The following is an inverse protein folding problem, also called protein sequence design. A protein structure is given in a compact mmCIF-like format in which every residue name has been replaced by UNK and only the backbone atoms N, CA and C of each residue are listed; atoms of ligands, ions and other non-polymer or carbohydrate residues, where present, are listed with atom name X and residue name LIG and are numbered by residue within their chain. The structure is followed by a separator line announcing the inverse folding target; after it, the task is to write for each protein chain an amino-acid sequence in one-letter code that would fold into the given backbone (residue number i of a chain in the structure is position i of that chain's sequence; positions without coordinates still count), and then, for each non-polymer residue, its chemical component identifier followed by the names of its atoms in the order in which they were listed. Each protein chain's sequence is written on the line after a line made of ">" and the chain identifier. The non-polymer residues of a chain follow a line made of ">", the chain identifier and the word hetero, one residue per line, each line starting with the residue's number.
data_IF_726051379734
#
_entry.id   IF_726051379734
#
_cell.length_a   1.000
_cell.length_b   1.000
_cell.length_c   1.000
_cell.angle_alpha   90.00
_cell.angle_beta   90.00
_cell.angle_gamma   90.00
#
_symmetry.space_group_name_H-M   'P 1'
#
loop_
_entity.id
_entity.type
_entity.pdbx_description
1 polymer ?
#
# COMPACT_ATOMS: atom_id res chain seq x y z
N UNK A 1 9.06 -10.28 46.95
CA UNK A 1 10.41 -10.12 45.39
C UNK A 1 9.68 -9.06 45.01
N UNK A 2 8.70 -8.98 43.80
CA UNK A 2 8.68 -8.13 43.09
C UNK A 2 7.57 -7.03 43.82
N UNK A 3 6.33 -7.28 44.27
CA UNK A 3 6.23 -6.15 45.26
C UNK A 3 6.99 -4.90 46.31
N UNK A 4 8.48 -5.64 46.35
CA UNK A 4 9.32 -4.27 47.02
C UNK A 4 10.12 -3.60 46.20
N UNK A 5 10.15 -3.83 44.94
CA UNK A 5 11.14 -3.56 44.06
C UNK A 5 10.18 -1.76 43.42
N UNK A 6 11.33 -1.34 43.31
CA UNK A 6 11.19 0.49 42.93
C UNK A 6 10.20 0.18 41.76
N UNK A 7 9.30 1.25 40.93
CA UNK A 7 8.23 1.22 39.99
C UNK A 7 9.12 1.34 38.88
N UNK A 8 10.27 1.77 38.75
CA UNK A 8 11.37 2.08 37.96
C UNK A 8 12.17 0.26 37.14
N UNK A 9 12.35 -0.52 38.44
CA UNK A 9 12.63 -1.57 38.25
C UNK A 9 11.86 -2.30 37.77
N UNK A 10 10.16 -2.61 37.80
CA UNK A 10 9.40 -2.93 37.53
C UNK A 10 8.95 -2.62 36.06
N UNK A 11 9.30 -1.66 35.85
CA UNK A 11 9.11 -1.09 34.33
C UNK A 11 9.89 -1.69 33.41
N UNK A 12 11.40 -1.75 33.75
CA UNK A 12 12.48 -2.37 33.27
C UNK A 12 12.30 -4.19 32.87
N UNK A 13 11.65 -4.74 33.80
CA UNK A 13 11.43 -5.87 34.15
C UNK A 13 10.47 -6.02 32.69
N UNK A 14 9.46 -5.25 32.82
CA UNK A 14 8.23 -5.35 31.75
C UNK A 14 8.39 -5.89 30.71
N UNK A 15 9.28 -4.58 30.35
CA UNK A 15 10.34 -4.58 28.84
C UNK A 15 10.68 -5.22 28.14
N UNK A 16 11.35 -6.50 29.01
CA UNK A 16 11.71 -8.41 29.07
C UNK A 16 10.50 -8.62 28.53
N UNK A 17 9.67 -8.77 28.60
CA UNK A 17 8.11 -9.57 27.97
C UNK A 17 7.91 -9.86 27.35
N UNK A 18 8.21 -10.94 26.48
CA UNK A 18 8.16 -11.67 24.95
C UNK A 18 6.78 -11.15 24.64
N UNK A 19 5.76 -11.31 25.06
CA UNK A 19 4.27 -11.12 24.39
C UNK A 19 3.73 -10.14 25.69
N UNK A 20 2.27 -9.74 24.80
CA UNK A 20 1.46 -8.76 25.19
C UNK A 20 1.04 -9.71 26.59
N UNK A 21 0.43 -10.94 26.21
CA UNK A 21 0.18 -12.00 27.27
C UNK A 21 0.76 -12.11 28.45
N UNK A 22 2.23 -11.99 28.39
CA UNK A 22 3.13 -12.00 29.64
C UNK A 22 2.72 -10.23 30.69
N UNK A 23 2.49 -9.17 29.69
CA UNK A 23 2.55 -7.97 30.49
C UNK A 23 1.42 -8.07 30.95
N UNK A 24 0.23 -8.41 30.33
CA UNK A 24 -1.25 -8.50 30.58
C UNK A 24 -1.27 -9.54 31.71
N UNK A 25 -0.48 -10.38 32.05
CA UNK A 25 -0.63 -11.37 33.25
C UNK A 25 -0.24 -10.96 34.27
N UNK A 26 1.29 -10.46 33.90
CA UNK A 26 2.06 -9.56 34.83
C UNK A 26 0.92 -8.28 35.92
N UNK A 27 0.48 -7.82 34.98
CA UNK A 27 -0.49 -6.74 35.43
C UNK A 27 -2.04 -7.26 36.42
N UNK A 28 -1.95 -8.41 35.66
CA UNK A 28 -3.36 -9.23 36.33
C UNK A 28 -2.60 -9.54 37.99
N UNK A 29 -1.53 -9.61 38.21
CA UNK A 29 -1.33 -10.62 39.52
C UNK A 29 -1.75 -9.90 40.65
N UNK A 30 -1.59 -8.31 41.13
CA UNK A 30 -1.99 -7.74 41.91
C UNK A 30 -2.51 -5.60 41.91
N UNK A 31 -2.86 -5.61 42.57
CA UNK A 31 -3.25 -4.06 42.70
C UNK A 31 -2.42 -2.84 42.16
N UNK A 32 -1.11 -3.48 42.97
CA UNK A 32 0.02 -2.50 42.56
C UNK A 32 0.96 -2.64 40.94
N UNK A 33 0.73 -4.20 40.36
CA UNK A 33 1.46 -3.81 39.68
C UNK A 33 0.31 -3.30 38.52
N UNK A 34 -0.84 -4.10 38.70
CA UNK A 34 -1.58 -3.26 37.63
C UNK A 34 -1.79 -1.91 37.25
N UNK A 35 -1.20 -1.22 38.56
CA UNK A 35 -1.47 0.29 38.73
C UNK A 35 -0.13 0.73 37.54
N UNK A 36 1.00 0.29 38.14
CA UNK A 36 2.53 0.49 37.41
C UNK A 36 2.47 0.21 35.93
N UNK A 37 1.80 -1.03 35.38
CA UNK A 37 1.71 -1.47 33.72
C UNK A 37 0.45 -0.81 33.38
N UNK A 38 -0.48 -0.10 34.02
CA UNK A 38 -1.61 0.81 33.12
C UNK A 38 -1.33 2.20 33.52
N UNK A 39 -0.26 2.77 34.54
CA UNK A 39 0.18 4.07 34.59
C UNK A 39 0.87 4.58 32.99
N UNK A 40 0.41 6.16 33.10
CA UNK A 40 0.98 6.91 32.05
C UNK A 40 0.60 6.76 30.94
N UNK A 41 -0.46 6.80 30.69
CA UNK A 41 -1.59 6.23 29.29
C UNK A 41 -0.99 4.91 28.19
N UNK A 42 -0.86 3.66 29.54
CA UNK A 42 0.15 2.04 29.70
C UNK A 42 1.49 2.70 28.86
N UNK A 43 1.99 3.21 29.16
CA UNK A 43 3.23 3.95 28.71
C UNK A 43 4.25 2.12 28.66
N UNK A 44 3.76 0.86 28.96
CA UNK A 44 4.47 -0.52 29.20
C UNK A 44 4.32 -1.49 27.65
N UNK A 45 2.63 -0.62 27.45
CA UNK A 45 2.07 -1.32 26.26
C UNK A 45 3.10 -0.36 24.88
N UNK A 46 2.95 1.11 25.15
CA UNK A 46 3.68 1.30 24.07
C UNK A 46 4.85 1.14 23.87
N UNK A 47 5.81 0.51 24.97
CA UNK A 47 7.48 -0.02 24.56
C UNK A 47 7.37 -1.41 23.92
N UNK A 48 6.47 -1.90 24.00
CA UNK A 48 6.29 -3.55 23.83
C UNK A 48 6.05 -3.23 22.39
N UNK A 49 4.52 -2.67 21.60
CA UNK A 49 4.42 -2.22 20.25
C UNK A 49 5.27 -1.35 19.28
N UNK A 50 6.31 -0.34 20.37
CA UNK A 50 7.21 0.23 19.58
C UNK A 50 8.40 -0.84 19.31
N UNK A 51 9.00 -2.16 20.10
CA UNK A 51 9.94 -2.83 20.14
C UNK A 51 9.22 -4.11 19.16
N UNK A 52 8.34 -4.38 19.24
CA UNK A 52 8.01 -5.38 18.62
C UNK A 52 7.32 -5.39 16.87
N UNK A 53 6.62 -4.24 17.05
CA UNK A 53 5.79 -3.34 15.83
C UNK A 53 6.20 -2.10 15.38
N UNK A 54 7.65 -2.35 15.46
CA UNK A 54 7.90 -0.64 15.11
C UNK A 54 7.66 0.14 13.49
N UNK A 55 7.54 -0.53 12.67
CA UNK A 55 7.19 0.37 11.27
C UNK A 55 5.32 0.46 11.27
N UNK A 56 4.82 -0.15 12.19
CA UNK A 56 3.19 0.13 11.73
C UNK A 56 2.66 1.28 12.48
N UNK A 57 2.15 2.00 12.15
CA UNK A 57 1.48 3.15 12.78
C UNK A 57 0.25 2.74 13.26
N UNK A 58 0.50 3.50 14.75
CA UNK A 58 -0.19 3.16 15.64
C UNK A 58 -0.76 4.05 16.51
N UNK A 59 -1.95 4.72 17.17
CA UNK A 59 -2.43 5.68 17.22
C UNK A 59 -2.39 5.46 19.10
N UNK A 60 -2.80 6.02 20.00
CA UNK A 60 -2.03 5.96 21.63
C UNK A 60 -3.41 5.34 22.56
N UNK A 61 -3.36 4.03 21.64
CA UNK A 61 -4.55 3.28 22.92
C UNK A 61 -3.57 1.66 22.69
N UNK A 62 -2.52 2.48 23.72
CA UNK A 62 -1.37 1.49 23.16
C UNK A 62 -1.81 -0.11 23.82
N UNK A 63 -2.67 -0.24 24.40
CA UNK A 63 -3.30 -1.43 25.07
C UNK A 63 -3.73 -2.42 24.22
N UNK A 64 -5.11 -2.00 23.63
CA UNK A 64 -5.77 -2.16 22.25
C UNK A 64 -4.44 -2.39 21.54
N UNK A 65 -4.06 -1.66 20.95
CA UNK A 65 -2.71 -1.69 19.94
C UNK A 65 -1.86 -2.93 19.85
N UNK A 66 -1.36 -3.42 21.44
CA UNK A 66 -0.48 -4.76 21.77
C UNK A 66 -1.63 -5.75 21.36
N UNK A 67 -3.08 -5.91 21.82
CA UNK A 67 -3.77 -7.03 21.85
C UNK A 67 -3.84 -7.06 20.00
N UNK A 68 -4.33 -6.07 19.41
CA UNK A 68 -4.80 -6.13 18.05
C UNK A 68 -3.49 -6.99 17.06
N UNK A 69 -2.58 -6.06 17.28
CA UNK A 69 -1.44 -6.55 16.44
C UNK A 69 -0.58 -7.72 16.78
N UNK A 70 -0.49 -8.56 17.98
CA UNK A 70 -0.16 -9.55 18.56
C UNK A 70 -1.08 -10.67 17.73
N UNK A 71 -2.33 -10.43 18.25
CA UNK A 71 -3.48 -11.28 17.76
C UNK A 71 -3.66 -11.28 16.04
N UNK A 72 -3.79 -10.18 15.15
CA UNK A 72 -2.99 -10.36 13.68
C UNK A 72 -1.98 -11.41 13.58
N UNK A 73 -1.02 -11.00 13.95
CA UNK A 73 0.25 -11.76 13.84
C UNK A 73 0.37 -13.12 13.85
N UNK A 74 -0.08 -13.78 15.40
CA UNK A 74 -0.98 -15.40 15.51
C UNK A 74 -1.53 -15.23 14.36
N UNK A 75 -2.72 -14.88 14.16
CA UNK A 75 -3.84 -15.37 13.10
C UNK A 75 -3.03 -15.60 11.81
N UNK A 76 -1.70 -14.91 11.48
CA UNK A 76 -1.46 -15.13 10.27
C UNK A 76 -0.27 -16.23 10.11
N UNK A 77 0.16 -16.43 11.04
CA UNK A 77 0.97 -17.62 11.45
C UNK A 77 0.84 -18.81 11.43
N UNK A 78 -1.03 -18.63 11.79
CA UNK A 78 -1.59 -19.97 12.06
C UNK A 78 -2.74 -20.35 10.45
N UNK A 79 -2.16 -19.60 9.36
CA UNK A 79 -2.85 -19.25 7.98
C UNK A 79 -4.34 -18.98 7.87
N UNK A 80 -4.77 -18.10 9.30
CA UNK A 80 -6.44 -17.43 9.50
C UNK A 80 -6.57 -16.49 8.45
N UNK A 81 -6.63 -16.80 7.14
CA UNK A 81 -6.90 -15.90 6.45
C UNK A 81 -8.52 -15.89 5.61
N UNK A 82 -8.57 -14.93 5.20
CA UNK A 82 -10.92 -14.84 5.44
C UNK A 82 -10.59 -14.48 3.41
N UNK A 83 -10.84 -14.86 2.76
CA UNK A 83 -11.46 -14.32 1.27
C UNK A 83 -12.18 -14.07 1.27
N UNK A 84 -13.08 -12.57 0.77
CA UNK A 84 -14.20 -12.30 0.74
C UNK A 84 -14.55 -11.70 -1.10
N UNK A 85 -15.62 -12.04 -1.34
CA UNK A 85 -16.76 -11.80 -2.75
C UNK A 85 -17.15 -10.90 -1.78
N UNK A 86 -17.08 -9.08 -2.53
CA UNK A 86 -17.48 -8.09 -2.25
C UNK A 86 -18.43 -7.58 -3.42
N UNK A 87 -19.09 -7.10 -3.12
CA UNK A 87 -20.37 -6.46 -4.55
C UNK A 87 -21.12 -4.93 -3.72
N UNK A 88 -21.39 -4.21 -4.36
CA UNK A 88 -22.46 -2.79 -4.27
C UNK A 88 -23.10 -3.95 -3.54
N UNK A 89 -24.19 -2.97 -2.65
CA UNK A 89 -25.46 -3.94 -2.37
C UNK A 89 -26.51 -3.33 -3.26
N UNK A 90 -27.79 -3.66 -3.58
CA UNK A 90 -28.77 -2.89 -4.50
C UNK A 90 -29.22 -1.29 -3.99
N UNK A 91 -29.06 -0.77 -2.85
CA UNK A 91 -29.45 0.40 -2.26
C UNK A 91 -28.29 1.04 -1.92
N UNK A 92 -27.00 0.53 -2.62
CA UNK A 92 -25.71 1.84 -2.78
C UNK A 92 -26.07 3.15 -3.60
N UNK A 93 -25.84 4.13 -3.19
CA UNK A 93 -26.22 4.82 -3.38
C UNK A 93 -26.09 5.87 -4.84
N UNK A 94 -26.61 5.83 -5.98
CA UNK A 94 -26.33 6.33 -7.22
C UNK A 94 -26.06 7.49 -7.58
N UNK A 95 -24.77 8.02 -7.56
CA UNK A 95 -24.50 9.31 -7.86
C UNK A 95 -23.64 9.80 -9.55
N UNK A 96 -24.43 10.61 -9.99
CA UNK A 96 -24.11 11.42 -11.29
C UNK A 96 -24.91 10.54 -12.36
N UNK A 97 -24.99 10.35 -13.46
CA UNK A 97 -25.80 9.74 -14.75
C UNK A 97 -25.58 8.05 -14.66
N UNK A 98 -26.64 7.20 -14.67
CA UNK A 98 -26.82 6.19 -14.31
C UNK A 98 -27.56 5.27 -15.87
N UNK A 99 -27.63 6.57 -16.40
CA UNK A 99 -28.37 5.66 -17.85
C UNK A 99 -27.77 5.22 -18.98
N UNK A 100 -26.15 5.28 -19.02
CA UNK A 100 -25.46 4.66 -19.63
C UNK A 100 -25.82 3.52 -20.49
N UNK A 101 -25.61 3.23 -21.61
CA UNK A 101 -25.84 1.80 -22.36
C UNK A 101 -24.81 1.60 -23.06
N UNK A 102 -23.96 0.55 -22.75
CA UNK A 102 -22.68 -0.03 -23.50
C UNK A 102 -23.56 -0.27 -24.98
N UNK A 103 -22.73 0.36 -25.97
CA UNK A 103 -22.83 -0.31 -27.36
C UNK A 103 -21.85 -0.55 -28.26
N UNK A 104 -20.68 -1.05 -27.46
CA UNK A 104 -19.74 -1.17 -28.64
C UNK A 104 -19.06 -2.80 -27.61
N UNK A 105 -18.60 -4.08 -28.47
CA UNK A 105 -17.86 -4.82 -27.89
C UNK A 105 -16.84 -4.25 -27.48
N UNK A 106 -16.46 -4.76 -26.19
CA UNK A 106 -15.36 -4.84 -25.02
C UNK A 106 -14.19 -5.59 -26.05
N UNK A 107 -13.63 -4.65 -26.36
CA UNK A 107 -11.89 -4.68 -27.02
C UNK A 107 -10.41 -4.50 -25.87
N UNK A 108 -10.91 -4.10 -24.95
CA UNK A 108 -10.02 -3.41 -24.15
C UNK A 108 -10.23 -4.70 -23.07
N UNK A 109 -8.93 -5.41 -22.39
CA UNK A 109 -8.37 -6.17 -21.17
C UNK A 109 -9.32 -5.63 -20.19
N UNK A 110 -9.20 -6.31 -19.27
CA UNK A 110 -9.68 -5.24 -17.55
C UNK A 110 -8.37 -5.31 -17.17
N UNK A 111 -8.67 -3.93 -16.68
CA UNK A 111 -7.43 -2.99 -15.83
C UNK A 111 -7.52 -3.14 -14.23
N UNK A 112 -7.23 -3.78 -13.66
CA UNK A 112 -7.75 -3.75 -11.81
C UNK A 112 -7.47 -2.27 -11.54
N UNK A 113 -7.82 -1.58 -11.14
CA UNK A 113 -8.19 -0.34 -10.50
C UNK A 113 -9.00 0.18 -9.31
N UNK A 114 -7.85 -0.36 -8.06
CA UNK A 114 -8.24 -0.43 -6.89
C UNK A 114 -7.45 0.26 -5.42
N UNK A 115 -8.32 0.97 -4.65
CA UNK A 115 -7.34 2.01 -3.86
C UNK A 115 -8.06 1.90 -2.90
N UNK A 116 -7.41 2.07 -1.00
CA UNK A 116 -8.10 1.80 0.12
C UNK A 116 -7.59 2.47 1.06
N UNK A 117 -7.68 2.88 1.92
CA UNK A 117 -6.97 3.79 3.26
C UNK A 117 -8.01 3.23 4.40
N UNK A 118 -7.27 3.32 5.50
CA UNK A 118 -7.97 3.02 6.75
C UNK A 118 -7.36 4.03 7.71
N UNK A 119 -7.82 4.99 8.35
CA UNK A 119 -7.64 5.83 10.01
C UNK A 119 -8.54 5.91 10.94
N UNK A 120 -7.99 5.79 12.28
CA UNK A 120 -8.25 5.51 13.25
C UNK A 120 -8.88 7.30 13.63
N UNK A 121 -10.35 6.89 14.07
CA UNK A 121 -10.95 8.12 14.75
C UNK A 121 -11.62 8.33 15.58
N UNK A 122 -11.25 7.47 16.50
CA UNK A 122 -12.36 8.03 17.64
C UNK A 122 -11.37 7.40 18.97
N UNK A 123 -12.02 6.63 19.96
CA UNK A 123 -11.10 6.68 20.91
C UNK A 123 -10.43 5.28 21.45
N UNK A 124 -10.91 4.17 20.60
CA UNK A 124 -10.71 2.74 21.05
C UNK A 124 -10.03 2.08 19.72
N UNK A 125 -8.88 1.47 19.72
CA UNK A 125 -8.21 0.71 18.69
C UNK A 125 -9.31 0.13 17.12
N UNK A 126 -10.50 -0.22 17.65
CA UNK A 126 -11.68 -0.45 16.77
C UNK A 126 -12.62 0.82 16.46
N UNK A 127 -12.62 2.24 16.82
CA UNK A 127 -13.40 3.35 16.17
C UNK A 127 -11.96 3.54 15.07
N UNK A 128 -12.54 2.77 14.05
CA UNK A 128 -11.67 2.76 12.34
C UNK A 128 -13.20 3.63 11.50
N UNK A 129 -12.31 4.42 10.56
CA UNK A 129 -13.03 4.57 8.87
C UNK A 129 -12.45 4.17 7.67
N UNK A 130 -12.81 2.96 7.17
CA UNK A 130 -11.79 2.36 5.74
C UNK A 130 -12.16 2.74 4.31
N UNK A 131 -11.95 3.16 3.99
CA UNK A 131 -12.52 3.63 2.20
C UNK A 131 -11.73 2.86 1.46
N UNK A 132 -12.69 2.28 0.44
CA UNK A 132 -12.62 1.38 -0.35
C UNK A 132 -12.97 1.74 -1.94
N UNK A 133 -12.14 1.98 -3.13
CA UNK A 133 -12.78 2.40 -4.08
C UNK A 133 -12.30 1.41 -5.42
N UNK A 134 -12.50 1.37 -5.74
CA UNK A 134 -12.64 0.41 -7.44
C UNK A 134 -13.49 0.85 -9.10
N UNK A 135 -12.64 0.89 -9.59
CA UNK A 135 -12.73 1.27 -11.27
C UNK A 135 -14.02 -0.87 -11.77
N UNK A 136 -15.27 -0.03 -12.14
CA UNK A 136 -15.78 -1.48 -12.71
C UNK A 136 -16.46 -0.86 -13.93
N UNK A 137 -15.38 -0.81 -15.21
CA UNK A 137 -16.06 -0.51 -16.38
C UNK A 137 -15.88 0.99 -15.99
N UNK A 138 -16.57 1.68 -16.98
CA UNK A 138 -16.63 3.17 -16.43
C UNK A 138 -17.54 3.83 -15.35
N UNK A 139 -18.21 3.04 -14.55
CA UNK A 139 -18.19 3.08 -13.19
C UNK A 139 -17.46 3.44 -11.92
N UNK A 140 -17.20 4.14 -10.90
CA UNK A 140 -16.46 4.29 -10.02
C UNK A 140 -17.31 3.83 -8.70
N UNK A 141 -17.46 2.87 -7.67
CA UNK A 141 -17.76 2.11 -6.73
C UNK A 141 -16.95 2.41 -5.65
N UNK A 142 -17.33 2.99 -4.84
CA UNK A 142 -16.73 3.28 -2.97
C UNK A 142 -17.44 3.05 -1.94
N UNK A 143 -16.92 2.08 -1.13
CA UNK A 143 -17.39 1.73 0.31
C UNK A 143 -16.73 2.56 1.16
N UNK A 144 -17.54 3.34 1.97
CA UNK A 144 -16.91 3.85 3.15
C UNK A 144 -17.46 3.00 4.52
N UNK A 145 -16.75 3.01 5.29
CA UNK A 145 -16.94 1.51 6.33
C UNK A 145 -16.46 2.40 7.70
N UNK A 146 -17.47 2.78 8.77
CA UNK A 146 -17.03 2.94 9.67
C UNK A 146 -17.04 1.92 10.64
N UNK A 147 -15.89 1.75 11.74
CA UNK A 147 -15.87 0.30 12.55
C UNK A 147 -16.46 0.69 14.36
N UNK A 148 -16.21 -0.02 14.79
CA UNK A 148 -16.61 0.54 16.69
C UNK A 148 -17.94 1.29 16.68
N UNK A 149 -17.82 2.10 17.89
CA UNK A 149 -18.99 2.66 19.04
C UNK A 149 -19.51 2.94 17.61
N UNK A 150 -19.56 3.72 16.68
CA UNK A 150 -20.46 4.37 15.78
C UNK A 150 -20.43 3.40 14.52
N UNK A 151 -20.58 2.20 14.62
CA UNK A 151 -20.28 1.55 12.95
C UNK A 151 -21.17 1.45 12.27
N UNK A 152 -21.75 1.95 10.80
CA UNK A 152 -22.12 2.65 9.99
C UNK A 152 -21.12 1.92 8.32
N UNK A 153 -21.70 1.98 7.56
CA UNK A 153 -21.38 1.38 6.05
C UNK A 153 -22.13 2.13 5.23
N UNK A 154 -21.52 2.76 4.44
CA UNK A 154 -22.14 3.09 3.12
C UNK A 154 -21.35 3.14 1.49
N UNK A 155 -22.38 3.12 0.70
CA UNK A 155 -21.67 2.38 -0.62
C UNK A 155 -22.53 3.57 -1.49
N UNK A 156 -21.07 3.57 -2.59
CA UNK A 156 -21.78 4.48 -4.02
C UNK A 156 -21.43 4.45 -5.33
N UNK A 157 -22.44 4.32 -6.30
CA UNK A 157 -21.80 4.17 -7.56
C UNK A 157 -21.65 5.03 -8.16
N UNK A 158 -20.60 5.60 -8.82
CA UNK A 158 -20.42 7.39 -9.90
C UNK A 158 -20.10 6.97 -10.94
N UNK A 159 -20.86 7.36 -11.85
CA UNK A 159 -20.62 7.44 -13.16
C UNK A 159 -21.25 9.20 -13.63
N UNK A 160 -20.66 9.30 -14.89
CA UNK A 160 -20.96 11.01 -15.09
C UNK A 160 -21.50 10.44 -16.65
N UNK A 161 -21.11 9.54 -17.15
CA UNK A 161 -21.62 9.27 -18.79
C UNK A 161 -22.97 9.15 -19.30
N UNK A 162 -23.14 9.65 -20.16
CA UNK A 162 -24.70 9.33 -21.01
C UNK A 162 -24.76 7.69 -21.89
N UNK A 163 -23.06 8.00 -22.31
CA UNK A 163 -23.19 6.60 -22.91
C UNK A 163 -21.45 6.03 -22.87
N UNK A 164 -21.48 4.75 -23.17
CA UNK A 164 -20.40 4.52 -22.88
C UNK A 164 -19.98 3.53 -23.71
N UNK A 165 -18.21 3.41 -23.93
CA UNK A 165 -17.16 2.74 -24.56
C UNK A 165 -16.20 1.74 -23.66
N UNK A 166 -15.63 1.59 -24.36
CA UNK A 166 -14.25 0.52 -23.78
C UNK A 166 -13.21 1.34 -22.94
N UNK A 167 -12.81 2.73 -23.92
CA UNK A 167 -12.19 3.61 -24.05
C UNK A 167 -12.86 4.12 -22.54
N UNK A 168 -13.89 4.77 -22.19
CA UNK A 168 -14.33 5.10 -20.40
C UNK A 168 -14.48 4.41 -19.57
N UNK A 169 -13.38 3.02 -19.72
CA UNK A 169 -13.44 2.35 -18.71
C UNK A 169 -12.43 3.21 -17.91
N UNK A 170 -12.26 2.83 -16.37
CA UNK A 170 -11.64 3.19 -15.59
C UNK A 170 -10.66 2.68 -15.42
N UNK A 171 -8.97 2.55 -15.74
CA UNK A 171 -8.16 1.78 -15.40
C UNK A 171 -7.60 2.32 -14.40
N UNK A 172 -7.47 3.33 -13.71
CA UNK A 172 -6.87 4.11 -12.70
C UNK A 172 -7.62 5.22 -11.38
N UNK A 173 -7.47 4.53 -10.29
CA UNK A 173 -7.87 4.68 -8.97
C UNK A 173 -7.00 5.02 -7.91
N UNK A 174 -6.95 6.18 -7.25
CA UNK A 174 -5.85 6.79 -6.52
C UNK A 174 -7.13 7.93 -5.16
N UNK A 175 -6.94 7.34 -4.00
CA UNK A 175 -7.90 7.89 -2.91
C UNK A 175 -6.69 8.83 -1.92
N UNK A 176 -7.62 10.29 -2.22
CA UNK A 176 -6.68 11.14 -1.35
C UNK A 176 -6.62 11.00 0.31
N UNK A 177 -5.71 10.53 0.75
CA UNK A 177 -5.59 10.78 2.15
C UNK A 177 -6.35 11.64 3.01
N UNK A 178 -6.28 11.40 4.86
CA UNK A 178 -6.53 12.35 5.38
C UNK A 178 -5.64 13.27 5.52
N UNK A 179 -4.69 13.20 5.29
CA UNK A 179 -3.41 14.54 5.19
C UNK A 179 -3.83 15.59 4.21
N UNK A 180 -4.32 14.94 3.20
CA UNK A 180 -4.44 15.94 1.79
C UNK A 180 -4.80 17.01 2.34
N UNK A 181 -3.97 18.53 1.65
CA UNK A 181 -4.42 19.75 2.48
C UNK A 181 -5.91 20.58 2.36
N UNK A 182 -6.07 19.85 0.96
CA UNK A 182 -7.87 20.62 0.85
C UNK A 182 -8.84 19.40 1.21
N UNK A 183 -8.69 18.16 1.71
CA UNK A 183 -9.74 17.28 2.17
C UNK A 183 -10.69 17.85 3.41
N UNK A 184 -11.96 17.93 3.03
CA UNK A 184 -12.83 18.10 3.67
C UNK A 184 -13.17 17.14 4.80
N UNK A 185 -13.65 16.87 5.98
CA UNK A 185 -13.97 15.42 6.77
C UNK A 185 -15.33 15.13 6.28
N UNK A 186 -16.00 15.89 5.13
CA UNK A 186 -17.70 15.68 4.96
C UNK A 186 -17.43 14.66 3.91
N UNK A 187 -16.31 15.01 3.09
CA UNK A 187 -15.71 14.54 1.42
C UNK A 187 -15.07 13.56 1.18
N UNK A 188 -14.73 12.70 0.22
CA UNK A 188 -14.26 11.78 -0.11
C UNK A 188 -13.67 12.03 -1.14
N UNK A 189 -12.16 12.48 -1.45
CA UNK A 189 -11.74 12.89 -2.86
C UNK A 189 -10.60 11.85 -3.05
N UNK A 190 -10.43 11.42 -4.40
CA UNK A 190 -9.74 10.77 -5.71
C UNK A 190 -9.58 11.21 -6.64
N UNK A 191 -8.47 10.64 -6.79
CA UNK A 191 -8.46 10.84 -8.90
C UNK A 191 -8.62 9.49 -9.26
N UNK A 192 -9.41 9.48 -10.41
CA UNK A 192 -9.39 8.48 -11.08
C UNK A 192 -9.19 9.24 -12.75
N UNK A 193 -8.69 7.63 -13.42
CA UNK A 193 -8.34 7.68 -14.79
C UNK A 193 -9.34 6.88 -15.93
N UNK A 194 -9.43 7.48 -17.08
CA UNK A 194 -10.43 6.76 -18.46
C UNK A 194 -8.69 6.35 -18.92
N UNK A 195 -9.30 5.58 -19.95
CA UNK A 195 -8.61 4.83 -20.71
C UNK A 195 -8.07 5.45 -21.82
N UNK A 196 -9.50 6.67 -22.17
CA UNK A 196 -9.29 7.50 -23.37
C UNK A 196 -8.39 8.82 -22.73
N UNK A 197 -7.62 8.72 -22.14
CA UNK A 197 -6.50 9.51 -21.39
C UNK A 197 -7.30 10.90 -20.40
N UNK A 198 -8.80 10.62 -20.25
CA UNK A 198 -9.23 11.53 -19.11
C UNK A 198 -8.60 11.22 -17.62
N UNK A 199 -8.13 12.23 -17.10
CA UNK A 199 -7.67 12.29 -15.47
C UNK A 199 -8.24 13.26 -14.56
N UNK A 200 -9.24 13.08 -13.83
CA UNK A 200 -10.13 14.03 -13.11
C UNK A 200 -9.82 13.90 -11.29
N UNK A 201 -9.71 14.66 -10.86
CA UNK A 201 -9.63 14.73 -8.94
C UNK A 201 -11.04 14.88 -8.71
N UNK A 202 -12.07 14.30 -8.13
CA UNK A 202 -13.57 13.93 -7.80
C UNK A 202 -13.33 14.20 -6.33
N UNK A 203 -13.99 15.56 -5.87
CA UNK A 203 -14.66 15.21 -4.05
C UNK A 203 -16.25 14.44 -4.54
N UNK A 204 -16.44 14.05 -3.75
CA UNK A 204 -17.71 13.30 -3.43
C UNK A 204 -18.70 13.46 -2.01
N UNK A 205 -19.43 13.99 -1.96
CA UNK A 205 -20.06 14.11 -0.46
C UNK A 205 -20.79 12.63 -0.40
N UNK A 206 -20.54 11.96 0.45
CA UNK A 206 -21.68 10.45 0.89
C UNK A 206 -22.88 11.10 1.44
N UNK A 207 -22.70 12.17 2.42
CA UNK A 207 -23.84 12.86 3.07
C UNK A 207 -25.06 13.13 2.47
N UNK A 208 -24.40 14.24 1.08
CA UNK A 208 -25.42 14.79 0.16
C UNK A 208 -25.60 14.36 -1.00
N UNK A 209 -24.90 13.03 -1.22
CA UNK A 209 -24.90 12.17 -2.71
C UNK A 209 -24.28 13.49 -3.92
N UNK A 210 -23.71 14.35 -3.61
CA UNK A 210 -23.46 15.30 -4.56
C UNK A 210 -21.63 15.25 -4.73
N UNK A 211 -22.03 15.37 -6.07
CA UNK A 211 -19.66 15.49 -6.49
C UNK A 211 -19.49 16.77 -7.36
N UNK A 212 -18.24 16.82 -7.52
CA UNK A 212 -17.53 18.06 -7.62
C UNK A 212 -16.28 17.90 -8.21
N UNK A 213 -15.90 17.92 -9.88
CA UNK A 213 -14.72 17.61 -10.15
C UNK A 213 -13.87 19.07 -10.17
N UNK A 214 -12.84 18.84 -8.93
CA UNK A 214 -11.98 19.79 -7.94
C UNK A 214 -10.98 20.25 -9.35
N UNK A 215 -10.21 19.25 -10.33
CA UNK A 215 -9.32 19.27 -11.41
C UNK A 215 -9.61 18.67 -12.27
N UNK A 216 -8.72 19.05 -13.78
CA UNK A 216 -8.70 18.22 -14.74
C UNK A 216 -7.01 18.17 -15.06
N UNK A 217 -6.16 16.74 -15.62
CA UNK A 217 -5.24 17.03 -15.58
C UNK A 217 -4.99 16.68 -17.36
N UNK A 218 -3.96 17.37 -17.73
CA UNK A 218 -3.64 17.92 -19.39
C UNK A 218 -3.36 16.69 -20.20
N UNK A 219 -3.74 15.68 -20.77
CA UNK A 219 -2.67 14.56 -20.94
C UNK A 219 -2.69 14.40 -22.62
N UNK A 220 -3.13 15.45 -23.33
CA UNK A 220 -2.96 15.94 -24.58
C UNK A 220 -3.84 14.27 -25.42
N UNK A 221 -5.34 13.76 -24.85
CA UNK A 221 -5.58 12.78 -25.54
C UNK A 221 -4.89 11.27 -25.33
N UNK A 222 -3.83 11.18 -24.97
CA UNK A 222 -2.84 10.15 -25.02
C UNK A 222 -4.02 8.94 -24.06
N UNK A 223 -3.66 7.78 -24.70
CA UNK A 223 -3.88 6.59 -23.96
C UNK A 223 -3.77 6.59 -22.58
N UNK A 224 -4.78 6.10 -21.55
CA UNK A 224 -4.08 5.76 -20.77
C UNK A 224 -3.77 4.21 -19.72
N UNK A 225 -2.64 3.96 -19.68
CA UNK A 225 -2.64 2.71 -18.63
C UNK A 225 -2.73 2.76 -17.63
N UNK A 226 -2.08 3.74 -16.92
CA UNK A 226 -2.00 3.77 -15.45
C UNK A 226 -1.95 4.84 -14.82
N UNK A 227 -2.33 5.24 -13.42
CA UNK A 227 -1.91 6.25 -12.32
C UNK A 227 -1.35 5.60 -11.36
N UNK A 228 -0.74 6.64 -10.78
CA UNK A 228 0.06 6.30 -9.52
C UNK A 228 0.20 7.68 -8.87
N UNK A 229 0.33 7.63 -7.56
CA UNK A 229 -0.10 8.87 -6.38
C UNK A 229 1.30 8.53 -5.42
N UNK A 230 1.75 9.61 -4.87
CA UNK A 230 2.76 9.53 -4.34
C UNK A 230 2.06 10.03 -2.92
N UNK A 231 2.70 9.50 -1.67
CA UNK A 231 2.16 9.44 -0.31
C UNK A 231 2.79 11.45 0.08
N UNK A 232 1.43 11.92 1.06
CA UNK A 232 2.18 12.38 1.88
C UNK A 232 0.44 14.28 1.47
N UNK A 233 0.59 15.20 2.58
CA UNK A 233 -0.39 16.51 2.00
C UNK A 233 -0.30 16.90 0.43
N UNK A 234 0.75 16.77 0.29
CA UNK A 234 0.70 17.98 -1.31
C UNK A 234 1.04 16.36 -2.24
N UNK A 235 0.57 15.51 -2.82
CA UNK A 235 0.75 14.21 -3.75
C UNK A 235 0.92 14.59 -4.87
N UNK A 236 2.12 13.81 -5.71
CA UNK A 236 2.52 13.81 -6.95
C UNK A 236 1.91 13.15 -7.49
N UNK A 237 0.73 13.21 -8.68
CA UNK A 237 0.01 12.49 -9.37
C UNK A 237 1.24 11.99 -10.72
N UNK A 238 1.40 10.31 -10.86
CA UNK A 238 2.29 10.30 -12.24
C UNK A 238 1.00 9.20 -12.86
N UNK A 239 1.00 9.78 -14.38
CA UNK A 239 0.10 9.52 -15.05
C UNK A 239 0.75 8.16 -16.34
N UNK A 240 0.20 7.09 -16.68
CA UNK A 240 1.53 6.37 -17.33
C UNK A 240 0.64 6.13 -19.05
N UNK A 241 1.43 6.77 -20.45
CA UNK A 241 0.48 6.76 -21.63
C UNK A 241 1.62 5.26 -22.21
N UNK A 242 0.04 5.13 -23.38
CA UNK A 242 0.47 4.04 -23.97
C UNK A 242 1.66 4.01 -24.92
N UNK A 243 1.97 5.16 -25.29
CA UNK A 243 3.66 5.51 -26.12
C UNK A 243 4.51 5.27 -24.93
N UNK A 244 4.56 4.91 -23.80
CA UNK A 244 5.70 5.03 -22.96
C UNK A 244 5.84 6.22 -22.20
N UNK A 245 5.18 7.41 -22.49
CA UNK A 245 5.75 8.65 -21.64
C UNK A 245 4.35 8.45 -20.53
N UNK A 246 5.44 9.23 -19.34
CA UNK A 246 5.35 9.13 -17.98
C UNK A 246 5.25 10.90 -17.91
N UNK A 247 3.94 11.35 -17.43
CA UNK A 247 3.80 12.96 -16.87
C UNK A 247 3.61 13.00 -15.45
N UNK A 248 4.12 13.65 -14.50
CA UNK A 248 4.04 13.72 -13.31
C UNK A 248 3.14 15.80 -12.81
N UNK A 249 2.19 15.37 -12.11
CA UNK A 249 1.56 16.52 -12.04
C UNK A 249 1.25 16.72 -10.63
N UNK A 250 1.42 18.09 -10.13
CA UNK A 250 1.14 18.56 -8.76
C UNK A 250 -0.43 18.56 -8.50
N UNK A 251 -1.13 17.92 -7.57
CA UNK A 251 -2.69 17.42 -7.23
C UNK A 251 -2.95 18.59 -6.98
N UNK A 252 -2.48 20.09 -6.29
CA UNK A 252 -2.20 20.77 -5.46
C UNK A 252 -2.30 22.20 -6.23
N UNK A 253 -2.03 21.80 -7.40
CA UNK A 253 -2.06 23.09 -8.78
C UNK A 253 -3.49 23.92 -8.67
N UNK A 254 -3.49 25.32 -8.55
CA UNK A 254 -4.62 26.47 -9.13
C UNK A 254 -5.06 26.50 -10.70
N UNK A 255 -3.85 25.93 -11.11
CA UNK A 255 -4.42 26.13 -12.41
C UNK A 255 -5.24 24.75 -13.03
N UNK A 256 -6.32 24.69 -13.99
CA UNK A 256 -7.72 24.14 -14.53
C UNK A 256 -7.93 24.07 -16.21
N UNK A 257 -7.37 23.40 -16.98
CA UNK A 257 -6.62 21.88 -16.57
C UNK A 257 -5.15 21.94 -16.16
N UNK A 258 -4.66 20.90 -15.03
CA UNK A 258 -3.63 21.10 -14.79
C UNK A 258 -2.26 20.27 -15.82
N UNK A 259 -1.19 20.96 -15.62
CA UNK A 259 0.01 21.03 -16.75
C UNK A 259 0.79 20.23 -16.16
N UNK A 260 1.35 19.20 -16.74
CA UNK A 260 2.69 18.32 -16.55
C UNK A 260 3.73 19.13 -15.88
N UNK A 261 4.32 19.09 -14.84
CA UNK A 261 5.58 19.84 -14.58
C UNK A 261 6.83 19.80 -14.86
N UNK A 262 6.79 17.69 -14.98
CA UNK A 262 7.48 17.01 -16.16
C UNK A 262 7.11 16.12 -16.76
N UNK A 263 8.10 15.15 -17.22
CA UNK A 263 7.53 13.81 -18.31
C UNK A 263 9.36 12.75 -18.30
N UNK A 264 8.81 11.83 -18.17
CA UNK A 264 10.24 10.95 -18.92
C UNK A 264 9.06 10.27 -19.91
N UNK A 265 9.94 9.36 -20.95
CA UNK A 265 9.32 8.69 -22.10
C UNK A 265 10.58 7.51 -21.95
N UNK A 266 9.77 6.26 -21.58
CA UNK A 266 10.53 5.41 -22.33
C UNK A 266 10.62 5.03 -23.07
N UNK A 267 11.83 4.64 -24.25
CA UNK A 267 12.07 4.53 -24.97
C UNK A 267 12.46 3.01 -25.03
N UNK A 268 12.27 1.72 -25.24
CA UNK A 268 12.39 0.61 -25.36
C UNK A 268 12.28 -0.41 -26.75
N UNK A 269 13.33 -0.40 -27.30
CA UNK A 269 12.98 -1.36 -28.55
C UNK A 269 12.12 -2.60 -28.51
N UNK A 270 12.35 -3.29 -27.40
CA UNK A 270 10.93 -4.60 -27.04
C UNK A 270 9.66 -3.86 -26.11
N UNK A 271 8.53 -3.50 -27.12
CA UNK A 271 7.99 -3.06 -26.19
C UNK A 271 6.71 -4.33 -25.11
N UNK A 272 7.50 -4.93 -24.23
CA UNK A 272 7.38 -5.69 -23.16
C UNK A 272 6.14 -4.84 -22.42
N UNK A 273 4.65 -5.33 -22.75
CA UNK A 273 3.67 -4.82 -22.06
C UNK A 273 3.71 -4.88 -20.43
N UNK A 274 4.47 -5.12 -19.40
CA UNK A 274 4.72 -5.03 -18.14
C UNK A 274 5.94 -4.16 -17.54
N UNK A 275 5.22 -2.33 -18.01
CA UNK A 275 6.08 -1.58 -17.38
C UNK A 275 5.34 -0.92 -16.24
N UNK A 276 6.45 -1.73 -15.04
CA UNK A 276 6.06 -1.21 -13.60
C UNK A 276 6.88 -0.09 -13.30
N UNK A 277 6.36 0.49 -12.59
CA UNK A 277 6.72 2.36 -11.84
C UNK A 277 5.69 2.32 -10.64
N UNK A 278 6.36 2.86 -9.98
CA UNK A 278 5.97 2.96 -8.35
C UNK A 278 6.46 4.34 -7.75
N UNK A 279 6.17 5.27 -7.24
CA UNK A 279 6.28 6.14 -5.76
C UNK A 279 7.54 4.98 -4.84
N UNK A 280 8.24 5.68 -4.89
CA UNK A 280 8.85 4.87 -3.50
C UNK A 280 8.68 5.51 -2.44
N UNK A 281 9.00 7.32 -2.24
CA UNK A 281 8.70 8.24 -1.67
C UNK A 281 8.53 9.39 -2.24
N UNK A 282 8.04 10.51 -1.78
CA UNK A 282 7.54 11.93 -1.93
C UNK A 282 8.58 11.84 -3.26
N UNK A 283 9.97 11.83 -3.15
CA UNK A 283 11.03 12.46 -3.42
C UNK A 283 11.37 11.15 -4.56
N UNK A 284 10.78 9.93 -4.52
CA UNK A 284 12.11 8.82 -5.90
C UNK A 284 10.65 8.48 -6.53
N UNK A 285 11.20 8.24 -7.61
CA UNK A 285 10.58 7.07 -8.20
C UNK A 285 11.28 6.21 -9.02
N UNK A 286 10.55 4.62 -8.93
CA UNK A 286 10.83 3.50 -9.76
C UNK A 286 10.27 3.31 -10.71
N UNK A 287 11.25 2.85 -12.07
CA UNK A 287 10.97 2.46 -12.96
C UNK A 287 11.47 1.54 -13.70
N UNK A 288 11.28 0.51 -14.20
CA UNK A 288 11.00 -0.42 -14.99
C UNK A 288 11.69 -0.19 -16.78
N UNK A 289 12.47 0.11 -16.96
CA UNK A 289 12.57 0.17 -18.27
C UNK A 289 13.09 -1.09 -19.30
N UNK A 290 12.71 -2.13 -19.09
CA UNK A 290 13.11 -3.64 -19.61
C UNK A 290 14.17 -3.76 -20.62
N UNK A 291 15.11 -2.57 -20.74
CA UNK A 291 16.31 -2.94 -20.71
C UNK A 291 17.82 -3.92 -20.02
N UNK A 292 18.21 -4.52 -20.60
CA UNK A 292 19.14 -5.34 -19.86
C UNK A 292 20.17 -4.27 -19.09
N UNK A 293 21.06 -3.24 -19.19
CA UNK A 293 21.32 -2.70 -18.89
C UNK A 293 20.82 -1.45 -17.71
N UNK A 294 19.78 -1.38 -17.90
CA UNK A 294 19.42 -0.20 -16.60
C UNK A 294 17.88 -0.90 -16.46
N UNK A 295 17.28 -2.47 -15.92
CA UNK A 295 16.27 -3.08 -15.93
C UNK A 295 15.25 -2.23 -15.04
N UNK A 296 15.98 -1.73 -14.41
CA UNK A 296 15.13 -0.80 -13.01
C UNK A 296 15.94 0.54 -12.65
N UNK A 297 15.50 1.33 -13.13
CA UNK A 297 16.08 2.82 -12.77
C UNK A 297 15.25 3.45 -11.53
N UNK A 298 16.06 4.35 -10.79
CA UNK A 298 15.63 5.34 -9.84
C UNK A 298 15.45 6.58 -10.08
N UNK A 299 15.05 7.53 -10.33
CA UNK A 299 14.42 8.80 -10.34
C UNK A 299 14.68 9.65 -9.00
N UNK A 300 15.06 10.92 -8.49
CA UNK A 300 14.67 11.99 -7.47
C UNK A 300 14.05 12.94 -8.19
N UNK A 301 13.17 13.57 -7.76
CA UNK A 301 12.60 14.37 -8.27
C UNK A 301 13.58 16.12 -7.35
N UNK A 302 13.83 16.85 -8.01
CA UNK A 302 14.54 17.89 -7.71
C UNK A 302 14.15 19.37 -8.03
N UNK A 303 14.04 20.52 -7.98
CA UNK A 303 13.58 21.88 -8.45
C UNK A 303 13.63 21.46 -9.79
N UNK A 304 14.65 21.11 -10.29
CA UNK A 304 15.05 21.51 -11.71
C UNK A 304 14.43 20.21 -12.71
N UNK A 305 13.74 19.68 -12.13
CA UNK A 305 12.88 18.31 -12.28
C UNK A 305 13.55 16.86 -12.08
N UNK A 306 13.39 15.61 -12.49
CA UNK A 306 13.70 14.47 -12.61
C UNK A 306 15.28 14.54 -12.64
N UNK A 307 15.85 13.64 -11.90
CA UNK A 307 16.92 13.56 -11.73
C UNK A 307 17.16 11.58 -11.69
N UNK A 308 18.29 10.85 -12.23
CA UNK A 308 18.38 9.64 -11.89
C UNK A 308 19.49 9.50 -10.94
N UNK A 309 19.16 9.04 -9.88
CA UNK A 309 19.57 8.57 -8.62
C UNK A 309 20.26 7.13 -8.55
N UNK A 310 19.67 5.90 -9.05
CA UNK A 310 20.28 4.54 -8.86
C UNK A 310 19.78 3.82 -10.30
N UNK A 311 20.81 3.06 -11.32
CA UNK A 311 20.47 1.73 -11.81
C UNK A 311 20.84 0.75 -11.60
N UNK A 312 20.12 -0.41 -11.41
CA UNK A 312 20.16 -1.54 -11.64
C UNK A 312 19.88 -2.86 -12.96
N UNK A 313 21.65 -3.19 -13.41
CA UNK A 313 21.24 -4.30 -14.39
C UNK A 313 20.84 -5.54 -14.34
N UNK A 314 20.59 -6.24 -14.97
CA UNK A 314 20.41 -7.79 -14.91
C UNK A 314 21.49 -8.37 -14.65
N UNK A 315 22.75 -8.52 -15.30
CA UNK A 315 23.75 -8.90 -14.75
C UNK A 315 24.35 -9.07 -13.39
N UNK A 316 24.08 -7.90 -12.64
CA UNK A 316 24.22 -8.19 -11.38
C UNK A 316 23.24 -8.69 -10.37
N UNK A 317 22.14 -9.46 -10.90
CA UNK A 317 21.12 -9.96 -10.43
C UNK A 317 21.86 -11.48 -10.22
N UNK A 318 21.55 -12.34 -9.21
CA UNK A 318 21.42 -13.61 -8.86
C UNK A 318 20.55 -14.81 -9.48
N UNK A 319 20.94 -14.74 -10.90
CA UNK A 319 20.17 -15.19 -11.62
C UNK A 319 20.62 -16.83 -11.76
N UNK A 320 19.50 -17.66 -11.08
CA UNK A 320 20.49 -18.95 -11.35
C UNK A 320 20.24 -19.69 -13.02
N UNK A 321 21.20 -19.88 -13.66
CA UNK A 321 21.28 -20.39 -14.94
C UNK A 321 20.93 -21.71 -15.30
N UNK A 322 20.62 -22.49 -13.78
CA UNK A 322 20.54 -24.08 -14.22
C UNK A 322 18.62 -24.24 -14.04
N UNK A 323 18.49 -23.24 -13.84
CA UNK A 323 16.31 -22.91 -13.90
C UNK A 323 15.97 -23.11 -15.15
N UNK A 324 16.73 -22.84 -16.18
CA UNK A 324 16.54 -22.55 -17.49
C UNK A 324 15.73 -21.70 -17.64
N UNK A 325 15.84 -20.46 -17.14
CA UNK A 325 15.17 -19.58 -17.36
C UNK A 325 16.36 -18.49 -17.94
N UNK A 326 15.66 -18.01 -19.16
CA UNK A 326 16.18 -17.45 -20.05
C UNK A 326 15.81 -15.79 -19.41
N UNK A 327 17.65 -14.67 -18.90
CA UNK A 327 17.70 -13.98 -18.56
C UNK A 327 16.43 -12.66 -18.95
N UNK A 328 15.57 -12.50 -18.30
CA UNK A 328 14.51 -11.12 -18.52
C UNK A 328 14.83 -9.95 -17.74
N UNK A 329 14.94 -8.88 -18.62
CA UNK A 329 14.86 -7.77 -18.20
C UNK A 329 14.16 -6.90 -17.44
N UNK A 330 12.99 -7.85 -17.67
CA UNK A 330 11.20 -7.25 -16.89
C UNK A 330 11.75 -7.17 -15.41
N UNK A 331 11.08 -6.21 -14.87
CA UNK A 331 10.68 -6.29 -13.55
C UNK A 331 8.70 -5.48 -13.52
N UNK A 332 8.10 -6.45 -12.89
CA UNK A 332 6.68 -6.29 -13.28
C UNK A 332 6.42 -5.79 -11.95
N UNK A 333 7.01 -5.87 -10.88
CA UNK A 333 6.17 -5.04 -9.24
C UNK A 333 6.88 -4.65 -8.75
N UNK A 334 6.65 -3.13 -7.72
CA UNK A 334 8.23 -2.52 -6.86
C UNK A 334 7.14 -2.29 -6.28
N UNK A 335 7.23 -1.79 -4.69
CA UNK A 335 6.82 -1.73 -3.59
C UNK A 335 7.82 -1.19 -2.17
N UNK A 336 7.50 -0.18 -2.09
CA UNK A 336 8.15 0.66 -1.06
C UNK A 336 8.34 0.03 0.14
N UNK A 337 9.42 -0.52 1.31
CA UNK A 337 8.67 -0.79 2.38
C UNK A 337 9.41 0.57 3.40
N UNK A 338 7.70 0.42 4.54
CA UNK A 338 7.90 1.60 5.49
C UNK A 338 8.77 1.50 6.32
N UNK A 339 10.14 2.14 6.00
CA UNK A 339 10.98 1.67 7.51
C UNK A 339 11.67 3.08 8.53
N UNK A 340 10.23 3.75 8.32
CA UNK A 340 10.62 5.22 9.19
C UNK A 340 9.44 4.73 10.30
N UNK A 341 10.15 5.16 11.56
CA UNK A 341 9.38 5.72 12.84
C UNK A 341 8.10 6.14 11.86
N UNK A 342 8.09 7.52 11.16
CA UNK A 342 6.86 8.46 10.88
C UNK A 342 6.10 7.55 10.27
N UNK A 343 5.94 6.83 9.66
CA UNK A 343 5.16 6.05 8.85
C UNK A 343 5.34 6.58 7.28
N UNK A 344 6.37 7.77 6.92
CA UNK A 344 6.41 7.61 5.86
C UNK A 344 7.36 6.97 4.61
N UNK A 345 7.60 6.35 4.00
CA UNK A 345 8.94 5.67 3.32
C UNK A 345 9.80 6.51 2.74
N UNK A 346 11.05 6.57 3.44
CA UNK A 346 12.14 7.46 2.49
C UNK A 346 12.63 6.87 1.40
N UNK A 347 11.75 5.92 0.51
CA UNK A 347 11.99 5.51 -0.60
C UNK A 347 13.49 4.73 -0.48
N UNK A 348 13.99 4.68 0.26
CA UNK A 348 15.52 3.74 0.51
C UNK A 348 14.97 2.46 0.16
N UNK A 349 14.95 1.90 1.20
CA UNK A 349 14.37 0.11 0.67
C UNK A 349 13.70 -0.16 0.13
N UNK A 350 13.02 -0.82 -0.87
CA UNK A 350 11.81 -1.83 -1.84
C UNK A 350 12.33 -3.16 -2.02
N UNK A 351 10.43 -3.59 -2.46
CA UNK A 351 10.98 -4.83 -2.95
C UNK A 351 10.80 -4.93 -4.55
N UNK A 352 11.50 -5.55 -5.23
CA UNK A 352 11.30 -5.22 -6.71
C UNK A 352 11.19 -7.02 -7.33
N UNK A 353 9.86 -7.36 -7.84
CA UNK A 353 9.86 -8.63 -8.65
C UNK A 353 10.38 -8.74 -10.17
N UNK A 354 10.82 -9.70 -10.35
CA UNK A 354 12.14 -9.66 -11.62
C UNK A 354 11.19 -10.54 -12.27
N UNK A 355 11.83 -10.94 -13.43
CA UNK A 355 11.40 -11.30 -15.05
C UNK A 355 12.03 -12.68 -14.57
N UNK A 356 12.64 -13.35 -13.53
CA UNK A 356 12.68 -14.87 -13.18
C UNK A 356 12.18 -15.14 -12.21
N UNK A 357 10.88 -14.54 -11.85
CA UNK A 357 10.20 -14.88 -10.81
C UNK A 357 10.99 -14.76 -9.35
N UNK A 358 11.73 -14.09 -9.03
CA UNK A 358 12.01 -13.41 -7.94
C UNK A 358 11.78 -12.50 -7.14
N UNK A 359 11.54 -12.04 -6.35
CA UNK A 359 11.37 -10.90 -5.41
C UNK A 359 13.00 -10.43 -4.62
N UNK A 360 13.72 -9.14 -4.71
CA UNK A 360 14.66 -8.89 -4.56
C UNK A 360 14.09 -7.88 -3.32
N UNK A 361 14.93 -7.92 -1.75
CA UNK A 361 14.69 -6.31 -1.40
C UNK A 361 15.96 -5.92 -2.02
N UNK A 362 15.99 -4.55 -2.03
CA UNK A 362 16.88 -3.26 -2.51
C UNK A 362 16.91 -2.23 -1.57
N UNK A 363 18.43 -2.15 -0.98
CA UNK A 363 18.42 -0.46 -0.41
C UNK A 363 19.32 0.29 -1.25
N UNK A 364 19.22 1.45 -1.28
CA UNK A 364 19.53 2.29 -1.97
C UNK A 364 20.91 2.95 -1.28
N UNK A 365 21.13 2.85 0.38
CA UNK A 365 22.25 3.06 0.52
C UNK A 365 23.37 1.86 0.76
N UNK A 366 22.95 0.92 0.16
CA UNK A 366 23.76 -0.33 -0.15
C UNK A 366 24.40 -0.10 -1.29
N UNK A 367 25.69 -0.36 -1.40
CA UNK A 367 26.49 -0.57 -2.79
C UNK A 367 25.90 -2.20 -3.09
N UNK A 368 25.46 -3.40 -2.72
CA UNK A 368 25.08 -4.17 -2.85
C UNK A 368 24.11 -4.09 -4.13
N UNK A 369 23.80 -4.68 -5.27
CA UNK A 369 22.72 -4.68 -5.97
C UNK A 369 20.67 -4.88 -5.37
N UNK A 370 21.01 -6.20 -4.15
CA UNK A 370 19.87 -6.59 -3.47
C UNK A 370 20.88 -6.82 -2.19
N UNK A 371 20.05 -7.06 -1.08
CA UNK A 371 20.59 -7.35 0.28
C UNK A 371 19.47 -8.97 0.02
N UNK A 372 18.93 -9.32 -0.14
CA UNK A 372 18.16 -10.46 -0.26
C UNK A 372 16.99 -11.04 -1.26
N UNK A 373 17.29 -12.05 -1.20
CA UNK A 373 16.47 -12.99 -2.47
C UNK A 373 15.53 -13.48 -1.74
N UNK A 374 13.81 -13.37 -2.31
CA UNK A 374 13.13 -14.21 -1.82
C UNK A 374 12.09 -15.44 -3.25
N UNK A 375 12.24 -16.71 -2.85
CA UNK A 375 11.90 -16.88 -3.77
C UNK A 375 11.06 -18.36 -3.81
N UNK A 376 9.98 -18.76 -4.46
CA UNK A 376 9.27 -19.78 -3.98
C UNK A 376 9.64 -20.73 -5.15
N UNK A 377 10.06 -21.85 -4.57
CA UNK A 377 10.85 -23.29 -4.79
C UNK A 377 9.46 -23.68 -6.33
N UNK A 378 8.06 -23.97 -5.33
CA UNK A 378 6.81 -25.05 -5.90
C UNK A 378 6.17 -24.44 -7.13
N UNK A 379 6.13 -22.68 -6.61
CA UNK A 379 5.18 -22.30 -7.82
C UNK A 379 5.97 -21.08 -9.20
N UNK A 380 6.39 -21.32 -9.63
CA UNK A 380 7.19 -20.82 -11.10
C UNK A 380 6.09 -19.77 -11.68
N UNK A 381 5.30 -18.89 -11.61
CA UNK A 381 4.21 -18.18 -11.84
C UNK A 381 4.75 -16.65 -11.69
N UNK A 382 4.77 -16.14 -12.66
CA UNK A 382 5.63 -14.71 -12.57
C UNK A 382 4.30 -13.95 -11.59
N UNK A 383 5.20 -12.81 -10.82
CA UNK A 383 4.47 -11.85 -9.96
C UNK A 383 4.04 -10.89 -10.67
N UNK A 384 2.73 -10.51 -10.22
CA UNK A 384 2.19 -9.00 -10.77
C UNK A 384 2.25 -8.00 -10.03
N UNK A 385 2.44 -8.13 -8.52
CA UNK A 385 1.72 -7.13 -7.81
C UNK A 385 2.65 -7.24 -6.40
N UNK A 386 3.78 -6.54 -5.43
CA UNK A 386 3.53 -6.75 -4.25
C UNK A 386 3.24 -5.36 -3.62
N UNK A 387 2.14 -6.26 -2.26
CA UNK A 387 2.04 -5.64 -1.15
C UNK A 387 2.68 -6.09 -0.10
N UNK A 388 3.60 -5.04 0.65
CA UNK A 388 4.30 -4.84 1.93
C UNK A 388 2.92 -4.53 2.82
N UNK A 389 2.99 -5.18 4.06
CA UNK A 389 1.84 -5.45 4.98
C UNK A 389 2.82 -5.59 6.60
N UNK A 390 2.08 -4.93 7.28
CA UNK A 390 2.97 -4.69 8.75
C UNK A 390 4.57 -4.36 8.35
N UNK A 391 5.47 -4.05 9.37
CA UNK A 391 6.52 -4.01 9.10
C UNK A 391 7.95 -5.51 8.82
N UNK A 392 7.02 -6.96 9.08
CA UNK A 392 8.17 -7.97 8.66
C UNK A 392 7.51 -8.82 7.54
N UNK A 393 6.47 -8.29 6.67
CA UNK A 393 6.14 -9.66 5.70
C UNK A 393 5.54 -8.94 4.48
N UNK A 394 5.06 -9.29 3.84
CA UNK A 394 4.75 -8.76 2.30
C UNK A 394 4.25 -10.09 1.61
N UNK A 395 2.74 -10.05 0.76
CA UNK A 395 2.04 -10.29 -0.31
C UNK A 395 2.38 -10.44 -1.72
N UNK A 396 2.37 -11.13 -2.56
CA UNK A 396 2.72 -11.04 -3.82
C UNK A 396 1.49 -11.85 -4.70
N UNK A 397 0.81 -10.95 -5.98
CA UNK A 397 -0.46 -11.96 -6.63
C UNK A 397 0.71 -12.76 -7.52
N UNK A 398 0.54 -13.80 -7.79
CA UNK A 398 1.23 -14.82 -8.63
C UNK A 398 0.34 -14.51 -10.32
N UNK A 399 0.99 -14.86 -11.34
CA UNK A 399 -0.04 -15.24 -12.24
C UNK A 399 -0.29 -16.71 -12.68
N UNK A 400 -0.94 -17.41 -13.29
CA UNK A 400 -1.24 -18.56 -13.40
C UNK A 400 -2.41 -19.39 -13.33
N UNK A 401 -2.12 -19.02 -11.71
CA UNK A 401 -3.01 -20.00 -11.01
C UNK A 401 -4.15 -19.16 -9.81
N UNK A 402 -4.14 -17.90 -10.26
CA UNK A 402 -4.49 -16.51 -8.45
C UNK A 402 -3.98 -16.80 -7.80
N UNK A 403 -3.24 -17.11 -7.27
CA UNK A 403 -2.16 -17.66 -6.33
C UNK A 403 -2.06 -16.29 -5.47
N UNK A 404 -2.18 -16.05 -4.29
CA UNK A 404 -1.62 -15.41 -3.51
C UNK A 404 -0.49 -15.90 -2.36
N UNK A 405 0.65 -15.59 -2.38
CA UNK A 405 2.10 -15.80 -1.47
C UNK A 405 2.18 -15.13 -0.50
N UNK A 406 2.46 -15.27 0.60
CA UNK A 406 2.95 -14.44 1.76
C UNK A 406 4.21 -14.85 1.80
N UNK A 407 5.26 -13.65 2.19
CA UNK A 407 6.64 -14.14 2.61
C UNK A 407 7.11 -13.18 3.67
N UNK A 408 7.47 -13.23 4.26
CA UNK A 408 8.45 -12.93 5.78
C UNK A 408 9.63 -12.63 5.71
N UNK A 409 9.60 -11.53 6.15
CA UNK A 409 11.01 -10.50 6.14
C UNK A 409 11.86 -10.57 7.49
N UNK A 410 11.30 -11.31 8.46
CA UNK A 410 11.71 -11.41 9.89
C UNK A 410 12.87 -12.10 9.75
N UNK A 411 14.30 -11.38 9.80
CA UNK A 411 15.47 -11.89 10.64
C UNK A 411 16.16 -11.14 11.62
N UNK A 412 16.83 -11.32 12.84
CA UNK A 412 15.73 -12.03 13.31
C UNK A 412 14.29 -12.01 14.35
N UNK A 413 13.44 -12.37 14.00
CA UNK A 413 12.07 -12.44 14.88
C UNK A 413 12.05 -11.23 15.91
N UNK A 414 11.41 -10.23 15.51
CA UNK A 414 10.79 -9.05 16.54
C UNK A 414 9.90 -9.94 17.07
N UNK A 415 8.98 -10.34 17.00
CA UNK A 415 7.89 -10.82 17.99
C UNK A 415 7.30 -12.34 17.29
N UNK A 416 7.24 -13.02 18.15
CA UNK A 416 6.62 -14.46 18.17
C UNK A 416 5.25 -14.46 19.36
N UNK A 417 4.33 -15.18 18.80
CA UNK A 417 3.32 -15.66 20.06
C UNK A 417 3.64 -16.84 21.02
N UNK A 418 4.31 -17.48 20.21
CA UNK A 418 4.69 -18.71 20.89
C UNK A 418 6.55 -18.89 21.73
N UNK A 419 6.93 -17.42 21.92
CA UNK A 419 7.90 -17.24 22.78
C UNK A 419 7.20 -16.59 24.46
N UNK A 420 6.24 -17.06 24.74
CA UNK A 420 5.60 -17.36 26.20
C UNK A 420 5.75 -18.58 26.54
N UNK A 421 5.54 -19.66 25.34
CA UNK A 421 5.50 -20.94 25.75
C UNK A 421 7.34 -20.89 26.06
N UNK A 422 7.30 -21.23 27.23
CA UNK A 422 8.82 -21.45 27.32
C UNK A 422 9.43 -22.78 26.89
N UNK A 423 10.86 -23.25 26.53
CA UNK A 423 11.35 -23.99 25.98
C UNK A 423 10.78 -25.34 26.54
N UNK A 424 9.81 -26.03 25.59
CA UNK A 424 9.18 -27.92 25.82
C UNK A 424 10.84 -28.05 26.08
N UNK A 425 11.43 -28.36 27.59
CA UNK A 425 12.20 -29.34 27.47
C UNK A 425 11.58 -30.78 27.20
N UNK A 426 11.99 -31.37 26.01
CA UNK A 426 11.67 -32.74 26.03
C UNK A 426 12.54 -33.55 26.97
N UNK A 427 11.73 -33.67 28.19
CA UNK A 427 12.90 -34.95 29.10
C UNK A 427 12.69 -36.27 28.29
#
# INVERSE_FOLDING_TARGET
>A
MLFELPFEIIYHIALFLPTATSVAHLSQTCRRLHAIITAEDSRIFRAFVSTKFPQIETPPFWKDAAQALASRSRALDRHAVIGRFVLPPRNAAKIGSHRATRRDNPTLGYRPAIDSYEVWNGERWADRKEVLAWGAADELIIRIKQSGTNAREKWFVFSDLEQTSSYDDICGVCLLKSCYYSKDTSTEHLVFGRVRGEISLLAISPDKEVHEYKRQFETHGLELERIGLSDGPHPILAAHFANGTISFYHTTSENNPVQAFTHIRITSDRVTRNKCSRFLSPDKYALATGRFEDSLSIAAFRPEGLSLFRQFDVGSMDIDEHTGINKRANVTAVSPLNTSTSGMSTGNVFLAAWGDRAIRLHDLRSHNPFEATFRDSTNQNPVYNILPFGHDRFVVGAGGDAVVKIFDLRMPNTYNYLDAKGHSFIS
#
